data_IF_977283580542
#
_entry.id   IF_977283580542
#
_cell.length_a   1.000
_cell.length_b   1.000
_cell.length_c   1.000
_cell.angle_alpha   90.00
_cell.angle_beta   90.00
_cell.angle_gamma   90.00
#
_symmetry.space_group_name_H-M   'P 1'
#
loop_
_entity.id
_entity.type
_entity.pdbx_description
1 polymer ?
#
# COMPACT_ATOMS: atom_id res chain seq x y z
N UNK A 1 -13.88 -15.84 36.58
CA UNK A 1 -14.68 -16.15 36.16
C UNK A 1 -15.64 -15.81 34.91
N UNK A 2 -15.84 -15.11 33.59
CA UNK A 2 -15.52 -16.10 32.80
C UNK A 2 -14.09 -14.71 32.16
N UNK A 3 -12.92 -15.06 31.60
CA UNK A 3 -12.54 -14.41 30.95
C UNK A 3 -12.85 -13.96 29.16
N UNK A 4 -13.34 -13.06 29.21
CA UNK A 4 -13.37 -12.45 28.04
C UNK A 4 -12.35 -12.32 26.74
N UNK A 5 -12.16 -13.50 26.37
CA UNK A 5 -11.36 -13.59 24.99
C UNK A 5 -12.46 -12.91 23.87
N UNK A 6 -12.56 -11.51 24.43
CA UNK A 6 -13.18 -11.10 23.04
C UNK A 6 -12.27 -10.15 21.80
N UNK A 7 -12.66 -11.68 21.16
CA UNK A 7 -12.02 -11.31 20.06
C UNK A 7 -12.01 -10.74 18.77
N UNK A 8 -10.71 -9.80 19.25
CA UNK A 8 -10.63 -7.92 18.31
C UNK A 8 -11.35 -8.38 17.11
N UNK A 9 -11.96 -7.63 16.55
CA UNK A 9 -12.20 -7.40 15.25
C UNK A 9 -11.29 -7.43 14.43
N UNK A 10 -11.03 -8.64 13.40
CA UNK A 10 -9.29 -8.65 12.49
C UNK A 10 -9.94 -7.92 11.00
N UNK A 11 -9.53 -7.40 10.31
CA UNK A 11 -9.70 -6.77 9.52
C UNK A 11 -8.48 -7.46 8.16
N UNK A 12 -9.07 -6.85 7.11
CA UNK A 12 -8.18 -7.75 5.83
C UNK A 12 -7.54 -6.33 5.58
N UNK A 13 -6.39 -6.36 5.32
CA UNK A 13 -5.31 -5.81 4.55
C UNK A 13 -4.69 -5.77 3.60
N UNK A 14 -4.12 -4.99 2.03
CA UNK A 14 -3.69 -5.51 1.46
C UNK A 14 -2.33 -5.16 1.00
N UNK A 15 -1.42 -5.12 0.76
CA UNK A 15 -0.18 -4.37 0.85
C UNK A 15 0.46 -4.64 -0.91
N UNK A 16 0.71 -3.53 -1.48
CA UNK A 16 1.17 -4.02 -2.75
C UNK A 16 2.81 -2.97 -2.78
N UNK A 17 3.06 -2.26 -2.05
CA UNK A 17 4.17 -1.32 -2.55
C UNK A 17 5.04 -2.40 -0.51
N UNK A 18 6.10 -0.88 -0.45
CA UNK A 18 7.23 -1.35 0.86
C UNK A 18 7.39 -2.20 2.03
N UNK A 19 5.59 -2.45 2.20
CA UNK A 19 5.05 -3.10 3.39
C UNK A 19 4.89 -4.68 3.12
N UNK A 20 5.01 -5.07 1.60
CA UNK A 20 5.01 -6.63 1.66
C UNK A 20 6.43 -7.20 2.04
N UNK A 21 6.54 -8.48 2.05
CA UNK A 21 7.03 -9.50 2.25
C UNK A 21 8.61 -9.57 1.22
N UNK A 22 9.43 -9.08 1.70
CA UNK A 22 11.03 -8.90 1.10
C UNK A 22 11.17 -7.42 1.16
N UNK A 23 10.17 -6.72 1.02
CA UNK A 23 10.31 -4.98 1.04
C UNK A 23 10.73 -4.44 1.84
N UNK A 24 11.16 -2.91 1.83
CA UNK A 24 12.30 -2.38 2.70
C UNK A 24 11.79 -1.93 4.23
N UNK A 25 10.13 -1.87 4.09
CA UNK A 25 9.38 -1.56 5.34
C UNK A 25 8.51 -2.49 6.31
N UNK A 26 8.73 -4.16 5.93
CA UNK A 26 8.48 -4.65 6.25
C UNK A 26 8.64 -5.51 7.43
N UNK A 27 9.74 -5.06 8.24
CA UNK A 27 10.32 -5.10 9.70
C UNK A 27 9.43 -4.13 10.66
N UNK A 28 8.85 -2.79 9.69
CA UNK A 28 8.27 -2.02 10.78
C UNK A 28 6.84 -2.80 11.13
N UNK A 29 6.57 -3.90 10.50
CA UNK A 29 5.68 -4.97 11.41
C UNK A 29 5.89 -5.76 12.15
N UNK A 30 6.89 -6.15 12.56
CA UNK A 30 7.47 -7.33 13.58
C UNK A 30 7.03 -7.41 15.08
N UNK A 31 6.28 -6.05 15.66
CA UNK A 31 5.93 -6.10 16.66
C UNK A 31 4.29 -5.66 16.66
N UNK A 32 3.52 -5.79 15.96
CA UNK A 32 2.15 -5.65 15.04
C UNK A 32 1.87 -6.74 14.89
N UNK A 33 0.17 -7.26 15.34
CA UNK A 33 -0.73 -8.36 14.97
C UNK A 33 -1.20 -8.18 13.65
N UNK A 34 0.20 -9.02 12.79
CA UNK A 34 0.32 -8.64 11.09
C UNK A 34 0.41 -10.11 10.78
N UNK A 35 -0.74 -11.01 10.42
CA UNK A 35 -0.49 -12.17 9.68
C UNK A 35 -0.84 -12.69 8.22
N UNK A 36 0.17 -12.94 7.82
CA UNK A 36 0.26 -12.94 6.07
C UNK A 36 -1.19 -14.25 5.66
N UNK A 37 -2.09 -13.89 5.04
CA UNK A 37 -2.62 -15.15 4.50
C UNK A 37 -2.28 -15.78 2.91
N UNK A 38 -1.79 -15.10 2.37
CA UNK A 38 -2.06 -14.82 0.95
C UNK A 38 -1.67 -13.98 -0.07
N UNK A 39 -0.46 -14.40 -1.25
CA UNK A 39 -0.79 -13.21 -2.59
C UNK A 39 -2.15 -13.32 -2.73
N UNK A 40 -2.37 -11.80 -3.37
CA UNK A 40 -3.40 -11.40 -4.00
C UNK A 40 -3.22 -10.14 -5.49
N UNK A 41 -4.46 -9.98 -5.93
CA UNK A 41 -4.31 -9.24 -7.05
C UNK A 41 -5.91 -7.90 -7.05
N UNK A 42 -5.43 -7.34 -7.48
CA UNK A 42 -7.05 -6.23 -7.38
C UNK A 42 -7.55 -6.75 -8.18
N UNK A 43 -9.09 -6.83 -8.11
CA UNK A 43 -10.11 -7.16 -9.00
C UNK A 43 -9.99 -6.05 -10.20
N UNK A 44 -10.09 -4.73 -9.43
CA UNK A 44 -10.17 -3.74 -10.28
C UNK A 44 -8.60 -2.90 -11.20
N UNK A 45 -8.47 -2.63 -12.02
CA UNK A 45 -7.22 -2.06 -12.80
C UNK A 45 -7.17 -0.71 -11.70
N UNK A 46 -5.79 -0.06 -11.20
CA UNK A 46 -5.02 0.69 -10.86
C UNK A 46 -4.20 0.97 -11.11
N UNK A 47 -3.56 2.50 -11.66
CA UNK A 47 -2.37 2.56 -11.83
C UNK A 47 -1.39 2.92 -10.54
N UNK A 48 -0.52 1.87 -10.50
CA UNK A 48 0.56 1.53 -9.67
C UNK A 48 1.49 2.61 -10.36
N UNK A 49 2.19 3.21 -9.90
CA UNK A 49 3.35 4.56 -10.30
C UNK A 49 4.42 4.11 -9.44
N UNK A 50 5.77 4.47 -9.82
CA UNK A 50 7.10 4.46 -8.67
C UNK A 50 7.26 5.92 -8.94
N UNK A 51 7.11 6.83 -7.87
CA UNK A 51 7.94 8.46 -8.18
C UNK A 51 9.25 8.43 -8.06
N UNK A 52 9.57 8.70 -9.35
CA UNK A 52 11.18 8.13 -9.59
C UNK A 52 12.22 8.86 -8.15
N UNK A 53 11.99 9.76 -7.96
CA UNK A 53 12.74 11.28 -7.43
C UNK A 53 12.28 10.63 -5.75
N UNK A 54 11.89 9.65 -5.43
CA UNK A 54 11.66 9.30 -4.03
C UNK A 54 11.82 7.51 -3.74
N UNK A 55 11.74 6.40 -5.35
CA UNK A 55 10.96 5.23 -5.35
C UNK A 55 10.10 4.52 -4.76
N UNK A 56 9.06 6.03 -4.22
CA UNK A 56 8.14 5.11 -3.43
C UNK A 56 6.85 4.59 -4.51
N UNK A 57 6.65 3.30 -3.98
CA UNK A 57 4.80 3.17 -4.89
C UNK A 57 3.57 4.01 -4.66
N UNK A 58 2.84 4.31 -5.49
CA UNK A 58 1.68 4.91 -5.28
C UNK A 58 0.82 4.45 -6.33
N UNK A 59 -0.24 3.37 -5.32
CA UNK A 59 -1.06 2.93 -6.41
C UNK A 59 -2.37 4.73 -5.91
N UNK A 60 -2.53 4.58 -7.45
CA UNK A 60 -3.27 5.86 -7.63
C UNK A 60 -5.11 5.51 -7.36
N UNK A 61 -5.54 6.39 -6.86
CA UNK A 61 -7.04 6.24 -6.51
C UNK A 61 -7.73 6.40 -7.73
N UNK A 62 -7.58 5.98 -9.16
CA UNK A 62 -8.53 5.75 -10.38
C UNK A 62 -8.67 4.40 -11.08
N UNK A 63 -9.65 3.85 -10.10
CA UNK A 63 -10.39 2.74 -10.04
C UNK A 63 -10.56 2.49 -12.03
N UNK A 64 -10.19 1.39 -12.56
CA UNK A 64 -10.57 1.02 -14.36
C UNK A 64 -9.85 1.40 -14.97
N UNK A 65 -8.33 2.07 -14.44
CA UNK A 65 -7.06 2.41 -15.03
C UNK A 65 -5.99 2.11 -14.50
N UNK A 66 -5.06 1.48 -16.05
CA UNK A 66 -3.75 0.96 -15.64
C UNK A 66 -3.99 -0.60 -14.95
N UNK A 67 -3.36 -1.64 -14.74
CA UNK A 67 -3.26 -2.78 -14.70
C UNK A 67 -3.50 -2.92 -12.68
N UNK A 68 -4.28 -4.59 -13.03
CA UNK A 68 -4.57 -5.59 -11.74
C UNK A 68 -3.07 -5.95 -11.21
N UNK A 69 -3.22 -5.07 -9.55
CA UNK A 69 -2.42 -4.66 -8.92
C UNK A 69 -1.50 -5.89 -8.22
N UNK A 70 -0.76 -6.73 -7.95
CA UNK A 70 -0.17 -7.72 -7.37
C UNK A 70 0.49 -7.39 -5.86
N UNK A 71 -0.11 -7.86 -5.24
CA UNK A 71 0.26 -7.50 -3.40
C UNK A 71 0.06 -8.75 -2.33
N UNK A 72 0.11 -8.61 -1.51
CA UNK A 72 -0.32 -9.14 -0.35
C UNK A 72 -1.31 -8.88 0.68
N UNK A 73 -1.94 -10.25 1.03
CA UNK A 73 -3.29 -10.48 1.85
C UNK A 73 -3.04 -10.37 3.56
N UNK A 74 -3.35 -10.01 4.35
CA UNK A 74 -3.01 -9.91 5.58
C UNK A 74 -3.89 -10.02 6.32
N UNK A 75 -3.83 -10.11 7.46
CA UNK A 75 -4.79 -10.37 8.73
C UNK A 75 -4.28 -9.23 10.02
N UNK A 76 -5.33 -8.09 10.10
CA UNK A 76 -4.15 -7.46 10.76
C UNK A 76 -5.29 -7.09 12.07
N UNK A 77 -5.31 -6.88 13.21
CA UNK A 77 -6.00 -6.31 14.48
C UNK A 77 -5.82 -4.46 14.42
N UNK A 78 -7.23 -3.77 15.04
CA UNK A 78 -6.79 -2.53 15.09
C UNK A 78 -5.71 -1.60 15.25
N UNK A 79 -4.92 -2.59 16.85
CA UNK A 79 -3.49 -1.90 16.87
C UNK A 79 -2.43 -1.44 16.09
N UNK A 80 -2.52 -2.87 15.48
CA UNK A 80 -1.84 -2.96 13.58
C UNK A 80 -2.49 -1.87 12.55
N UNK A 81 -3.55 -1.79 12.69
CA UNK A 81 -4.51 -0.69 11.45
C UNK A 81 -4.29 0.46 11.97
N UNK A 82 -4.24 1.01 13.19
CA UNK A 82 -3.90 2.21 13.73
C UNK A 82 -2.63 2.45 13.40
N UNK A 83 -1.55 1.77 13.60
CA UNK A 83 -0.16 2.07 13.53
C UNK A 83 0.07 2.05 11.34
N UNK A 84 -0.77 1.37 10.65
CA UNK A 84 -0.61 1.74 9.30
C UNK A 84 -1.27 2.68 8.81
N UNK A 85 -1.95 3.50 9.71
CA UNK A 85 -2.74 4.31 9.46
C UNK A 85 -1.83 6.25 9.66
N UNK A 86 -0.97 6.00 10.83
CA UNK A 86 0.12 6.84 11.28
C UNK A 86 1.34 6.85 9.86
N UNK A 87 1.46 5.54 9.77
CA UNK A 87 2.80 5.00 9.23
C UNK A 87 2.92 5.83 7.50
N UNK A 88 1.38 5.49 6.99
CA UNK A 88 1.07 5.93 5.51
C UNK A 88 0.56 7.21 5.52
N UNK A 89 0.50 7.39 6.52
CA UNK A 89 0.31 9.34 6.80
C UNK A 89 -1.18 9.52 6.67
N UNK A 90 -2.17 9.22 6.80
CA UNK A 90 -3.56 9.56 6.69
C UNK A 90 -4.02 10.51 7.28
N UNK A 91 -3.11 10.53 8.69
CA UNK A 91 -3.78 11.96 8.98
C UNK A 91 -2.98 13.19 8.54
N UNK A 92 -2.28 13.16 7.91
CA UNK A 92 -1.35 13.94 7.13
C UNK A 92 -2.30 13.89 5.52
N UNK A 93 -3.26 13.92 4.77
CA UNK A 93 -3.78 13.58 3.87
C UNK A 93 -3.21 13.08 2.79
N UNK A 94 -2.06 12.20 2.84
CA UNK A 94 -1.12 11.72 2.02
C UNK A 94 -1.96 10.53 1.24
N UNK A 95 -1.56 9.22 2.04
CA UNK A 95 -2.90 8.67 1.90
C UNK A 95 -4.11 8.17 2.05
N UNK A 96 -5.17 7.35 1.58
CA UNK A 96 -6.68 7.32 1.66
C UNK A 96 -6.87 6.14 1.60
N UNK A 97 -7.15 5.58 3.56
CA UNK A 97 -7.46 4.29 3.76
C UNK A 97 -9.00 3.95 2.76
N UNK A 98 -8.70 3.07 1.86
CA UNK A 98 -10.26 2.70 1.17
C UNK A 98 -10.28 1.13 1.53
N UNK A 99 -11.48 0.55 1.11
CA UNK A 99 -12.08 -0.39 1.13
C UNK A 99 -12.00 -1.07 -0.54
N UNK A 100 -11.04 -1.74 -0.80
CA UNK A 100 -11.18 -2.28 -2.13
C UNK A 100 -11.42 -3.65 -2.41
N UNK A 101 -11.60 -3.93 -3.55
CA UNK A 101 -11.36 -5.56 -3.75
C UNK A 101 -10.48 -6.16 -4.56
N UNK A 102 -9.91 -7.51 -3.91
CA UNK A 102 -8.87 -8.34 -4.15
C UNK A 102 -9.07 -10.08 -4.48
N UNK A 103 -8.46 -10.25 -5.38
CA UNK A 103 -8.79 -12.16 -5.84
C UNK A 103 -7.11 -12.37 -4.25
N UNK A 104 -7.88 -13.07 -3.66
CA UNK A 104 -6.90 -14.22 -2.98
C UNK A 104 -6.46 -15.21 -4.12
N UNK A 105 -5.19 -15.42 -4.33
CA UNK A 105 -4.37 -16.38 -5.07
C UNK A 105 -4.99 -17.68 -4.73
N UNK A 106 -4.53 -18.08 -3.50
CA UNK A 106 -5.02 -19.35 -2.74
C UNK A 106 -6.24 -20.29 -2.83
N UNK A 107 -7.32 -19.07 -2.60
CA UNK A 107 -8.77 -19.54 -2.46
C UNK A 107 -9.45 -19.40 -4.00
N UNK A 108 -8.79 -18.44 -4.43
CA UNK A 108 -9.63 -17.83 -5.69
C UNK A 108 -10.91 -17.06 -5.10
N UNK A 109 -11.47 -16.57 -4.21
CA UNK A 109 -12.31 -15.65 -3.77
C UNK A 109 -11.99 -14.32 -3.94
N UNK A 110 -13.18 -13.62 -3.94
CA UNK A 110 -13.08 -12.00 -3.34
C UNK A 110 -12.78 -11.57 -2.07
N UNK A 111 -12.09 -10.91 -1.68
CA UNK A 111 -12.33 -10.20 -0.44
C UNK A 111 -12.19 -8.57 -0.47
N UNK A 112 -13.23 -7.96 0.05
CA UNK A 112 -13.06 -7.23 0.53
C UNK A 112 -12.09 -6.62 1.30
N UNK A 113 -11.29 -5.47 1.37
CA UNK A 113 -9.96 -5.14 2.00
C UNK A 113 -9.41 -3.88 2.15
N UNK A 114 -9.04 -3.34 2.99
CA UNK A 114 -8.14 -2.06 3.07
C UNK A 114 -6.79 -2.25 2.92
N UNK A 115 -6.87 -0.72 2.11
CA UNK A 115 -5.28 -0.72 1.47
C UNK A 115 -5.49 1.24 1.17
N UNK A 116 -4.22 1.12 0.95
CA UNK A 116 -3.87 2.95 0.85
C UNK A 116 -3.36 3.32 -0.04
N UNK A 117 -4.26 4.16 -0.55
CA UNK A 117 -4.47 4.52 -2.00
C UNK A 117 -4.39 6.35 -2.26
N UNK A 118 -3.67 6.87 -3.25
CA UNK A 118 -3.28 8.13 -3.17
C UNK A 118 -4.29 8.59 -3.96
N UNK A 119 -5.04 9.58 -3.39
CA UNK A 119 -6.51 10.25 -4.03
C UNK A 119 -5.68 11.76 -4.31
N UNK A 120 -6.82 12.55 -4.80
CA UNK A 120 -6.41 14.25 -4.85
C UNK A 120 -4.68 14.67 -5.45
N UNK A 121 -4.41 13.47 -6.36
CA UNK A 121 -2.96 13.45 -6.75
C UNK A 121 -2.71 14.52 -7.91
N UNK A 122 -1.20 14.98 -8.23
CA UNK A 122 -1.03 15.78 -9.40
C UNK A 122 -1.29 14.91 -10.80
N UNK A 123 -2.10 15.61 -11.59
CA UNK A 123 -2.55 15.05 -12.73
C UNK A 123 -0.96 14.55 -13.50
N UNK A 124 0.13 15.44 -13.29
CA UNK A 124 1.07 15.23 -13.95
C UNK A 124 1.71 13.69 -13.82
N UNK A 125 1.64 12.92 -12.34
CA UNK A 125 2.03 11.84 -12.24
C UNK A 125 1.49 10.94 -13.18
N UNK A 126 0.52 11.00 -13.63
CA UNK A 126 0.10 10.14 -14.81
C UNK A 126 -0.44 10.61 -16.14
N UNK A 127 0.47 10.77 -16.85
CA UNK A 127 1.02 11.25 -17.80
C UNK A 127 1.24 10.04 -19.03
N UNK A 128 1.73 10.68 -20.28
CA UNK A 128 1.71 9.09 -21.64
C UNK A 128 2.94 9.24 -21.18
N UNK A 129 4.16 9.10 -20.63
CA UNK A 129 5.31 8.63 -20.04
C UNK A 129 5.36 8.05 -19.05
N UNK A 130 3.86 7.82 -18.25
CA UNK A 130 4.12 7.16 -17.01
C UNK A 130 4.49 5.21 -17.22
N UNK A 131 5.00 5.57 -16.26
CA UNK A 131 5.05 3.78 -16.60
C UNK A 131 4.55 3.26 -15.52
N UNK A 132 3.19 2.10 -16.04
CA UNK A 132 2.15 1.50 -14.70
C UNK A 132 3.08 0.22 -14.66
N UNK A 133 3.44 0.06 -13.21
CA UNK A 133 3.51 -1.40 -12.93
C UNK A 133 2.36 -1.68 -12.36
N UNK A 134 2.23 -3.72 -12.44
CA UNK A 134 1.11 -4.52 -11.58
C UNK A 134 1.96 -4.94 -10.74
N UNK A 135 3.27 -5.02 -10.51
CA UNK A 135 4.23 -5.18 -9.36
C UNK A 135 5.45 -4.55 -8.40
N UNK A 136 5.14 -3.73 -7.70
CA UNK A 136 6.65 -3.28 -7.17
C UNK A 136 7.39 -4.41 -6.57
N UNK A 137 8.97 -3.57 -6.87
CA UNK A 137 9.63 -4.77 -5.53
C UNK A 137 10.84 -3.37 -5.66
N UNK A 138 11.26 -3.17 -4.82
CA UNK A 138 12.25 -2.39 -4.34
C UNK A 138 13.64 -2.58 -5.60
N UNK A 139 13.88 -3.82 -6.03
CA UNK A 139 14.90 -4.44 -6.41
C UNK A 139 14.97 -4.91 -7.95
N UNK A 140 13.79 -4.19 -8.42
CA UNK A 140 13.52 -4.31 -9.48
C UNK A 140 14.43 -2.94 -10.52
N UNK A 141 15.11 -4.17 -11.76
CA UNK A 141 15.97 -3.32 -12.32
C UNK A 141 15.98 -1.96 -13.63
N UNK A 142 14.19 -1.98 -13.98
CA UNK A 142 13.72 -0.67 -14.17
C UNK A 142 13.95 0.77 -13.53
N UNK A 143 14.16 0.17 -12.41
CA UNK A 143 15.00 1.83 -11.34
C UNK A 143 16.19 1.44 -10.80
N UNK A 144 17.18 2.12 -9.90
CA UNK A 144 17.92 2.30 -9.30
C UNK A 144 17.53 1.49 -7.68
N UNK A 145 18.26 0.90 -7.26
CA UNK A 145 17.75 0.44 -6.10
C UNK A 145 17.60 1.42 -5.15
N UNK A 146 16.33 0.67 -4.45
CA UNK A 146 15.96 1.51 -3.79
C UNK A 146 17.10 2.15 -1.98
N UNK A 147 16.85 3.25 -2.02
CA UNK A 147 18.01 3.87 -1.08
C UNK A 147 17.23 4.28 -0.15
N UNK A 148 16.57 3.27 1.14
CA UNK A 148 15.76 4.46 1.94
C UNK A 148 16.34 5.50 2.54
N UNK A 149 15.91 6.87 1.98
CA UNK A 149 16.93 8.03 2.33
C UNK A 149 16.17 8.28 3.65
N UNK A 150 17.46 8.51 4.72
CA UNK A 150 16.99 8.63 6.25
C UNK A 150 16.54 9.59 6.77
N UNK A 151 17.02 10.73 5.86
CA UNK A 151 16.49 11.83 5.72
C UNK A 151 14.89 12.19 4.90
N UNK A 152 14.29 11.22 4.86
CA UNK A 152 13.43 11.59 3.71
C UNK A 152 12.41 10.58 4.01
N UNK A 153 11.74 10.58 5.28
CA UNK A 153 10.80 9.67 5.46
C UNK A 153 9.37 9.47 4.40
N UNK A 154 8.66 8.59 4.20
CA UNK A 154 7.92 8.23 2.89
C UNK A 154 6.40 9.07 2.81
N UNK A 155 6.12 9.23 4.44
CA UNK A 155 5.13 10.21 4.62
C UNK A 155 5.34 11.58 5.21
N UNK A 156 6.81 11.91 4.86
CA UNK A 156 7.27 13.22 4.55
C UNK A 156 6.85 14.40 4.01
N UNK A 157 6.73 15.81 4.26
CA UNK A 157 5.81 17.43 3.89
C UNK A 157 6.55 16.89 2.58
N UNK A 158 7.91 16.64 1.77
CA UNK A 158 8.29 16.90 0.80
C UNK A 158 7.55 16.09 -0.24
N UNK A 159 7.52 14.63 0.40
CA UNK A 159 6.99 13.25 -0.59
C UNK A 159 5.70 14.01 -0.99
N UNK A 160 4.40 14.70 0.23
CA UNK A 160 3.12 15.35 -0.07
C UNK A 160 3.08 16.34 -1.51
N UNK A 161 4.06 16.97 -0.69
CA UNK A 161 4.08 18.24 -1.74
C UNK A 161 4.60 18.24 -3.21
N UNK A 162 5.03 16.64 -3.61
CA UNK A 162 5.58 16.30 -4.79
C UNK A 162 4.28 15.85 -5.51
N UNK A 163 3.65 15.24 -4.71
CA UNK A 163 2.62 14.16 -5.26
C UNK A 163 1.11 14.50 -5.35
N UNK A 164 0.72 15.41 -4.29
CA UNK A 164 -0.72 16.10 -3.99
C UNK A 164 -0.51 17.15 -4.54
N UNK A 165 -2.13 17.32 -5.39
CA UNK A 165 -2.89 18.42 -5.80
C UNK A 165 -2.95 19.58 -5.17
N UNK A 166 -2.61 21.41 -5.35
CA UNK A 166 -3.15 21.79 -4.30
C UNK A 166 -4.54 22.33 -4.29
#
# INVERSE_FOLDING_TARGET
>A
MPSENSQKPLIKAFFYGTLKRNEPNFDQLSNLNVTFLSEAVTVDKYPLIIASDFKIPFMLNKKGYGKNVHGELYLIDEEAKKFLDEFEGVHQNLYTDLTIDVIDKKSNQIHQVCSYLLDNFKEDLLNENTILFDNYSSKNKYHSEYEKCADTPENSQIVYDAVKAS
#
